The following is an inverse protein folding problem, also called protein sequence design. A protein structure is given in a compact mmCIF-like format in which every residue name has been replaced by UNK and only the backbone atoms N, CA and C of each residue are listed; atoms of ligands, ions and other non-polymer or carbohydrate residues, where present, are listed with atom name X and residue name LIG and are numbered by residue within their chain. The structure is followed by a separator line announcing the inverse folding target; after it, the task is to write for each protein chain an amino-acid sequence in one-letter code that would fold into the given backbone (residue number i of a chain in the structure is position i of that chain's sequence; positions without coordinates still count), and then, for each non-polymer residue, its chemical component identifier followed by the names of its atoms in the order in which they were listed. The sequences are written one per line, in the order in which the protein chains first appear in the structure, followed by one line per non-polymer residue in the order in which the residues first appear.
data_IF_373912978628
#
_entry.id   IF_373912978628
#
_cell.length_a   1.000
_cell.length_b   1.000
_cell.length_c   1.000
_cell.angle_alpha   90.00
_cell.angle_beta   90.00
_cell.angle_gamma   90.00
#
_symmetry.space_group_name_H-M   'P 1'
#
loop_
_entity.id
_entity.type
_entity.pdbx_description
1 polymer ?
#
# COMPACT_ATOMS: atom_id res chain seq x y z
N UNK A 1 -3.51 -54.34 12.76
CA UNK A 1 -3.82 -53.21 13.40
C UNK A 1 -5.82 -53.03 13.43
N UNK A 2 -5.76 -52.36 15.02
CA UNK A 2 -7.04 -52.59 15.79
C UNK A 2 -8.19 -51.48 15.37
N UNK A 3 -8.86 -51.81 14.47
CA UNK A 3 -9.97 -50.78 14.36
C UNK A 3 -10.91 -50.39 15.31
N UNK A 4 -11.05 -49.26 15.82
CA UNK A 4 -11.87 -48.66 16.59
C UNK A 4 -13.80 -48.67 15.98
N UNK A 5 -14.51 -49.79 16.36
CA UNK A 5 -15.48 -49.45 15.55
C UNK A 5 -16.54 -49.20 16.67
N UNK A 6 -16.91 -48.07 16.72
CA UNK A 6 -17.70 -47.28 17.72
C UNK A 6 -19.40 -47.42 17.19
N UNK A 7 -19.53 -48.47 17.78
CA UNK A 7 -21.02 -49.24 17.76
C UNK A 7 -21.95 -47.68 17.86
N UNK A 8 -22.90 -46.80 17.33
CA UNK A 8 -23.67 -46.05 18.17
C UNK A 8 -25.38 -46.68 17.53
N UNK A 9 -25.33 -47.75 18.08
CA UNK A 9 -26.85 -48.19 18.38
C UNK A 9 -27.36 -48.36 19.20
N UNK A 10 -26.90 -47.64 20.74
CA UNK A 10 -27.71 -47.42 21.65
C UNK A 10 -28.21 -45.55 21.56
N UNK A 11 -27.42 -45.02 21.66
CA UNK A 11 -27.62 -43.41 21.81
C UNK A 11 -28.71 -42.93 21.76
N UNK A 12 -29.52 -42.39 22.50
CA UNK A 12 -31.00 -41.39 22.15
C UNK A 12 -30.54 -39.88 21.54
N UNK A 13 -31.39 -39.43 20.57
CA UNK A 13 -31.54 -38.23 19.42
C UNK A 13 -30.79 -37.66 20.41
N UNK A 14 -31.46 -37.00 21.58
CA UNK A 14 -30.29 -36.07 22.57
C UNK A 14 -29.11 -35.65 22.77
N UNK A 15 -29.05 -37.16 23.00
CA UNK A 15 -27.16 -37.76 23.23
C UNK A 15 -26.79 -37.25 22.01
N UNK A 16 -26.76 -37.49 20.86
CA UNK A 16 -26.42 -37.15 19.98
C UNK A 16 -26.15 -35.94 18.96
N UNK A 17 -27.27 -35.28 19.71
CA UNK A 17 -27.15 -33.76 19.53
C UNK A 17 -26.26 -33.08 20.15
N UNK A 18 -26.35 -33.26 21.63
CA UNK A 18 -24.69 -33.18 22.75
C UNK A 18 -23.82 -33.21 22.14
N UNK A 19 -23.63 -34.38 21.74
CA UNK A 19 -22.05 -34.74 21.50
C UNK A 19 -21.80 -33.66 20.42
N UNK A 20 -22.86 -33.78 19.13
CA UNK A 20 -22.38 -32.94 17.90
C UNK A 20 -22.11 -31.54 18.35
N UNK A 21 -22.96 -30.63 19.24
CA UNK A 21 -22.70 -29.64 19.83
C UNK A 21 -21.62 -29.45 20.32
N UNK A 22 -21.33 -30.23 21.42
CA UNK A 22 -20.17 -30.40 21.96
C UNK A 22 -18.98 -29.97 20.68
N UNK A 23 -18.66 -31.26 19.97
CA UNK A 23 -17.46 -30.99 19.46
C UNK A 23 -17.44 -29.94 17.81
N UNK A 24 -18.88 -29.53 17.97
CA UNK A 24 -18.57 -28.06 17.34
C UNK A 24 -18.27 -26.40 17.89
N UNK A 25 -18.68 -26.66 19.10
CA UNK A 25 -18.63 -25.67 20.04
C UNK A 25 -16.87 -26.11 20.45
N UNK A 26 -15.95 -27.06 20.89
CA UNK A 26 -14.87 -27.24 20.38
C UNK A 26 -13.94 -27.04 19.49
N UNK A 27 -14.26 -27.08 18.08
CA UNK A 27 -13.83 -26.85 16.83
C UNK A 27 -13.75 -25.23 16.88
N UNK A 28 -15.27 -24.76 17.21
CA UNK A 28 -15.25 -23.07 16.86
C UNK A 28 -14.05 -22.85 18.34
N UNK A 29 -14.15 -23.10 19.47
CA UNK A 29 -13.53 -22.19 20.20
C UNK A 29 -11.64 -22.61 19.98
N UNK A 30 -11.28 -23.59 19.48
CA UNK A 30 -10.10 -23.95 19.11
C UNK A 30 -9.88 -22.76 18.12
N UNK A 31 -10.56 -22.69 16.90
CA UNK A 31 -10.66 -22.25 15.55
C UNK A 31 -10.64 -20.46 15.88
N UNK A 32 -11.37 -19.79 16.46
CA UNK A 32 -11.65 -18.66 17.10
C UNK A 32 -10.15 -17.99 17.47
N UNK A 33 -9.56 -18.63 18.68
CA UNK A 33 -8.13 -18.57 18.79
C UNK A 33 -7.33 -18.37 18.37
N UNK A 34 -7.26 -19.98 17.40
CA UNK A 34 -5.89 -19.40 15.81
C UNK A 34 -6.20 -18.22 15.06
N UNK A 35 -7.41 -18.19 14.64
CA UNK A 35 -8.08 -16.61 14.02
C UNK A 35 -7.71 -15.61 14.22
N UNK A 36 -7.80 -15.55 16.14
CA UNK A 36 -7.47 -14.03 16.84
C UNK A 36 -5.97 -13.87 16.95
N UNK A 37 -4.92 -15.31 17.23
CA UNK A 37 -3.83 -15.07 17.13
C UNK A 37 -3.31 -14.45 15.54
N UNK A 38 -3.48 -14.77 14.56
CA UNK A 38 -3.14 -14.73 12.94
C UNK A 38 -3.20 -13.28 12.93
N UNK A 39 -4.83 -12.71 13.36
CA UNK A 39 -5.33 -11.55 13.07
C UNK A 39 -3.87 -10.46 13.82
N UNK A 40 -3.99 -11.07 14.95
CA UNK A 40 -2.93 -9.49 15.53
C UNK A 40 -2.16 -9.92 15.09
N UNK A 41 -1.01 -11.30 14.66
CA UNK A 41 0.26 -11.16 14.77
C UNK A 41 -0.03 -10.57 13.26
N UNK A 42 -0.74 -10.43 12.05
CA UNK A 42 -1.21 -9.56 11.02
C UNK A 42 -0.93 -8.20 11.42
N UNK A 43 -2.25 -7.73 12.00
CA UNK A 43 -1.73 -6.42 12.48
C UNK A 43 -0.71 -5.89 13.08
N UNK A 44 0.57 -6.54 14.01
CA UNK A 44 1.55 -6.19 14.17
C UNK A 44 2.50 -6.25 13.45
N UNK A 45 2.79 -7.23 12.65
CA UNK A 45 3.44 -7.34 11.50
C UNK A 45 3.66 -6.07 10.34
N UNK A 46 1.89 -5.35 9.92
CA UNK A 46 1.60 -4.26 9.54
C UNK A 46 2.03 -2.55 9.73
N UNK A 47 2.45 -2.86 11.58
CA UNK A 47 2.20 -1.39 12.12
C UNK A 47 3.78 -1.55 12.31
N UNK A 48 4.11 -2.57 12.11
CA UNK A 48 5.86 -3.06 12.00
C UNK A 48 6.35 -2.45 10.54
N UNK A 49 5.99 -3.01 9.62
CA UNK A 49 6.00 -2.37 8.43
C UNK A 49 6.38 -0.79 7.79
N UNK A 50 4.40 -0.67 8.49
CA UNK A 50 4.79 0.92 8.29
C UNK A 50 5.90 1.85 9.69
N UNK A 51 6.20 1.23 10.47
CA UNK A 51 7.04 2.32 11.44
C UNK A 51 8.57 1.89 10.90
N UNK A 52 9.04 0.90 10.10
CA UNK A 52 9.85 0.76 9.54
C UNK A 52 10.34 1.13 8.56
N UNK A 53 9.43 1.44 7.65
CA UNK A 53 9.49 2.43 6.37
C UNK A 53 9.57 3.51 6.35
N UNK A 54 8.56 4.32 8.17
CA UNK A 54 8.94 5.67 8.13
C UNK A 54 9.93 6.08 8.78
N UNK A 55 11.08 5.12 9.49
CA UNK A 55 11.97 5.59 9.98
C UNK A 55 13.29 5.43 8.94
N UNK A 56 13.07 4.52 7.66
CA UNK A 56 13.78 4.48 6.78
C UNK A 56 13.80 5.62 5.84
N UNK A 57 12.57 6.19 6.02
CA UNK A 57 12.05 7.75 5.21
C UNK A 57 13.09 8.63 5.44
N UNK A 58 12.60 8.51 7.25
CA UNK A 58 13.35 10.16 7.84
C UNK A 58 14.87 9.82 8.25
N UNK A 59 15.20 8.68 8.11
CA UNK A 59 16.80 8.67 7.87
C UNK A 59 17.22 8.82 6.42
N UNK A 60 16.92 8.53 5.55
CA UNK A 60 17.48 9.15 4.43
C UNK A 60 17.85 8.07 3.72
N UNK A 61 17.58 6.43 3.69
CA UNK A 61 18.64 5.56 3.23
C UNK A 61 17.77 5.39 1.72
N UNK A 62 16.29 6.04 1.79
CA UNK A 62 15.67 5.26 0.74
C UNK A 62 15.88 6.66 0.08
N UNK A 63 16.45 7.51 0.51
CA UNK A 63 17.17 8.87 -0.63
C UNK A 63 17.75 8.41 -1.85
N UNK A 64 17.52 8.93 -3.07
CA UNK A 64 18.51 8.72 -3.99
C UNK A 64 19.18 10.28 -4.27
N UNK A 65 20.03 10.13 -5.25
CA UNK A 65 21.06 11.46 -6.01
C UNK A 65 20.02 12.67 -6.46
N UNK A 66 18.46 11.78 -6.79
CA UNK A 66 17.57 12.76 -7.17
C UNK A 66 16.78 13.69 -6.31
N UNK A 67 16.40 12.92 -5.16
CA UNK A 67 15.87 13.15 -3.93
C UNK A 67 16.49 14.44 -3.04
N UNK A 68 16.85 15.44 -4.00
CA UNK A 68 17.53 16.74 -3.11
C UNK A 68 17.22 16.93 -1.15
N UNK A 69 17.86 16.93 -0.54
CA UNK A 69 17.66 17.54 0.98
C UNK A 69 16.07 18.22 1.40
N UNK A 70 16.08 19.55 0.51
CA UNK A 70 14.84 20.42 0.47
C UNK A 70 14.25 20.18 -0.42
N UNK A 71 13.05 21.03 -0.84
CA UNK A 71 11.87 21.37 -1.95
C UNK A 71 12.96 21.97 -3.00
N UNK A 72 13.27 22.05 -4.46
CA UNK A 72 13.59 22.76 -5.00
C UNK A 72 13.05 24.26 -4.96
N UNK A 73 12.28 24.74 -4.82
CA UNK A 73 11.53 25.81 -4.43
C UNK A 73 11.36 26.38 -6.00
N UNK A 74 11.35 25.85 -6.84
CA UNK A 74 11.39 25.93 -8.34
C UNK A 74 9.56 26.68 -8.89
N UNK A 75 9.39 27.76 -9.00
CA UNK A 75 8.18 28.14 -9.10
C UNK A 75 8.31 28.44 -10.98
N UNK A 76 6.62 28.29 -11.48
CA UNK A 76 5.99 27.67 -12.50
C UNK A 76 5.71 29.26 -12.90
N UNK A 77 6.82 29.53 -14.07
CA UNK A 77 6.61 30.76 -14.72
C UNK A 77 6.01 30.54 -16.30
N UNK A 78 4.94 31.09 -16.73
CA UNK A 78 4.74 30.86 -18.24
C UNK A 78 5.44 32.88 -18.92
N UNK A 79 5.46 32.45 -20.14
CA UNK A 79 5.62 33.74 -20.63
C UNK A 79 4.42 33.88 -21.21
N UNK A 80 3.63 35.42 -21.38
CA UNK A 80 3.05 35.74 -21.63
C UNK A 80 2.77 36.23 -23.28
N UNK A 81 4.12 36.30 -24.02
CA UNK A 81 3.93 36.33 -25.11
C UNK A 81 3.82 35.22 -26.22
N UNK A 82 4.92 33.81 -25.45
CA UNK A 82 5.22 32.76 -26.43
C UNK A 82 4.37 31.81 -25.89
N UNK A 83 3.55 31.97 -24.37
CA UNK A 83 2.64 30.61 -23.99
C UNK A 83 3.89 29.74 -23.28
N UNK A 84 5.03 29.38 -24.00
CA UNK A 84 6.49 28.60 -22.86
C UNK A 84 6.23 28.89 -21.82
N UNK A 85 6.24 27.46 -21.01
CA UNK A 85 6.65 27.60 -19.16
C UNK A 85 7.81 27.37 -18.94
N UNK A 86 8.32 27.37 -17.53
CA UNK A 86 9.67 27.88 -17.72
C UNK A 86 9.64 27.47 -15.91
N UNK A 87 10.50 26.81 -15.43
CA UNK A 87 10.88 26.87 -14.04
C UNK A 87 11.92 27.71 -13.50
N UNK A 88 11.88 27.94 -12.09
CA UNK A 88 12.94 29.28 -11.88
C UNK A 88 12.57 29.64 -10.36
N UNK A 89 13.77 29.90 -9.50
CA UNK A 89 13.50 30.37 -7.84
C UNK A 89 13.94 31.88 -8.33
N UNK A 90 13.81 33.16 -9.08
CA UNK A 90 14.38 34.43 -9.39
C UNK A 90 15.95 34.62 -9.72
N UNK A 91 16.49 33.67 -9.60
CA UNK A 91 18.40 33.75 -9.96
C UNK A 91 18.49 33.40 -11.40
N UNK A 92 17.28 32.46 -12.04
CA UNK A 92 17.28 31.62 -13.06
C UNK A 92 16.38 31.48 -13.80
N UNK A 93 15.91 31.11 -15.07
CA UNK A 93 14.92 30.43 -15.94
C UNK A 93 15.25 29.67 -16.21
N UNK A 94 14.27 28.09 -16.32
CA UNK A 94 15.35 26.86 -17.18
C UNK A 94 13.73 26.63 -17.88
N UNK A 95 13.90 25.80 -19.30
CA UNK A 95 12.95 25.73 -19.90
C UNK A 95 12.13 24.23 -19.20
N UNK A 96 10.69 24.60 -19.08
CA UNK A 96 10.03 23.36 -18.89
C UNK A 96 9.80 21.99 -19.64
N UNK A 97 10.34 20.84 -19.74
CA UNK A 97 10.72 20.14 -20.43
C UNK A 97 9.72 19.09 -20.74
N UNK A 98 8.89 18.56 -21.32
CA UNK A 98 7.69 17.78 -21.58
C UNK A 98 8.18 15.97 -21.38
N UNK A 99 7.57 15.20 -21.53
CA UNK A 99 8.16 13.56 -21.55
C UNK A 99 8.98 13.43 -22.73
N UNK A 100 8.95 14.38 -23.65
CA UNK A 100 9.79 14.03 -25.42
C UNK A 100 10.79 14.61 -25.31
N UNK A 101 11.15 15.89 -24.19
CA UNK A 101 12.43 16.49 -24.19
C UNK A 101 11.88 18.26 -25.47
N UNK A 102 10.53 18.58 -25.51
CA UNK A 102 10.46 19.74 -25.93
C UNK A 102 9.92 20.52 -24.67
N UNK A 103 10.41 21.87 -25.10
CA UNK A 103 9.71 23.26 -24.18
C UNK A 103 8.04 23.05 -24.08
N UNK A 104 7.67 22.73 -23.02
CA UNK A 104 6.23 22.86 -22.51
C UNK A 104 5.49 24.16 -23.42
N UNK A 105 5.11 24.16 -24.21
CA UNK A 105 4.57 25.92 -24.53
C UNK A 105 2.81 25.48 -25.37
N UNK A 106 1.91 26.37 -25.10
CA UNK A 106 0.60 26.24 -25.05
C UNK A 106 0.62 25.96 -27.11
N UNK A 107 -0.57 25.86 -27.16
CA UNK A 107 -0.91 25.10 -28.07
C UNK A 107 -0.59 25.97 -29.51
N UNK A 108 -1.18 27.66 -29.17
CA UNK A 108 -0.75 29.07 -30.05
C UNK A 108 0.35 28.84 -30.69
N UNK A 109 1.45 28.13 -30.01
CA UNK A 109 2.79 28.27 -30.37
C UNK A 109 3.45 26.99 -30.94
N UNK A 110 3.08 25.72 -31.02
CA UNK A 110 3.35 24.38 -31.19
C UNK A 110 3.33 24.30 -33.02
N UNK A 111 3.40 25.82 -33.49
CA UNK A 111 3.81 25.51 -35.19
C UNK A 111 3.02 24.41 -35.51
N UNK A 112 1.58 24.72 -36.12
CA UNK A 112 0.73 24.18 -36.75
C UNK A 112 1.48 24.72 -38.10
N UNK A 113 1.93 23.45 -38.62
CA UNK A 113 2.34 23.18 -40.45
C UNK A 113 1.36 24.69 -40.82
N UNK A 114 2.25 25.12 -41.99
CA UNK A 114 2.10 26.11 -43.26
C UNK A 114 2.23 24.87 -43.97
#
# INVERSE_FOLDING_TARGET
MKRIDIHVEGLSVEARNNLAMSVYAALAGAGSRAVRNLAVGCALAFVLVWAVSWVLFETGITRDSTDGDSPSNLRLYTDALTGCQYLGNGNGLTPRMDAQGYQVCTEKTKGGKL
#
